data_IF_335466945588
#
_entry.id   IF_335466945588
#
_cell.length_a   1.000
_cell.length_b   1.000
_cell.length_c   1.000
_cell.angle_alpha   90.00
_cell.angle_beta   90.00
_cell.angle_gamma   90.00
#
_symmetry.space_group_name_H-M   'P 1'
#
loop_
_entity.id
_entity.type
_entity.pdbx_description
1 polymer ?
#
# COMPACT_ATOMS: atom_id res chain seq x y z
N UNK A 1 29.27 -19.14 7.63
CA UNK A 1 29.77 -20.49 8.86
C UNK A 1 30.48 -21.84 8.40
N UNK A 2 30.74 -21.46 7.28
CA UNK A 2 31.27 -22.90 6.84
C UNK A 2 30.59 -23.28 5.11
N UNK A 3 30.96 -23.95 4.57
CA UNK A 3 30.16 -24.21 3.01
C UNK A 3 28.68 -24.58 3.50
N UNK A 4 28.08 -24.05 1.94
CA UNK A 4 26.41 -24.38 2.01
C UNK A 4 25.38 -25.64 2.51
N UNK A 5 25.07 -25.67 2.67
CA UNK A 5 24.55 -27.19 3.12
C UNK A 5 23.91 -27.16 2.10
N UNK A 6 22.98 -28.56 1.22
CA UNK A 6 22.12 -28.74 0.85
C UNK A 6 20.77 -28.14 0.85
N UNK A 7 20.21 -27.64 2.64
CA UNK A 7 19.19 -27.18 2.31
C UNK A 7 18.89 -26.00 1.89
N UNK A 8 20.49 -25.10 2.32
CA UNK A 8 20.50 -24.21 2.02
C UNK A 8 20.89 -23.49 0.66
N UNK A 9 21.39 -24.21 -0.19
CA UNK A 9 21.21 -24.37 -1.82
C UNK A 9 20.01 -24.57 -1.93
N UNK A 10 19.55 -25.19 -2.02
CA UNK A 10 17.49 -25.60 -2.09
C UNK A 10 16.76 -24.25 -1.88
N UNK A 11 17.16 -24.16 -0.76
CA UNK A 11 16.45 -22.22 -0.40
C UNK A 11 16.65 -21.47 -1.43
N UNK A 12 18.09 -21.38 -1.27
CA UNK A 12 18.33 -20.22 -2.36
C UNK A 12 17.99 -20.24 -4.25
N UNK A 13 17.86 -21.20 -4.21
CA UNK A 13 17.13 -22.13 -5.45
C UNK A 13 15.81 -21.41 -5.62
N UNK A 14 15.33 -22.04 -4.70
CA UNK A 14 13.58 -21.18 -4.61
C UNK A 14 12.93 -19.81 -4.47
N UNK A 15 13.91 -19.25 -3.56
CA UNK A 15 14.31 -17.89 -3.35
C UNK A 15 14.46 -17.17 -5.13
N UNK A 16 15.29 -17.76 -5.48
CA UNK A 16 15.87 -16.85 -7.04
C UNK A 16 14.68 -17.29 -8.02
N UNK A 17 14.02 -18.25 -7.95
CA UNK A 17 13.06 -18.54 -8.48
C UNK A 17 11.37 -18.21 -8.33
N UNK A 18 11.59 -17.39 -7.22
CA UNK A 18 10.56 -16.94 -6.80
C UNK A 18 10.79 -15.39 -7.38
N UNK A 19 12.03 -14.94 -7.21
CA UNK A 19 12.37 -13.40 -7.56
C UNK A 19 12.27 -13.63 -9.00
N UNK A 20 12.85 -14.36 -9.40
CA UNK A 20 12.69 -14.11 -10.91
C UNK A 20 11.56 -14.12 -11.49
N UNK A 21 10.69 -15.25 -11.19
CA UNK A 21 9.16 -15.51 -11.71
C UNK A 21 8.09 -14.19 -11.42
N UNK A 22 8.41 -13.45 -10.19
CA UNK A 22 7.55 -12.02 -10.19
C UNK A 22 8.43 -11.22 -10.70
N UNK A 23 9.62 -11.11 -11.12
CA UNK A 23 10.24 -9.72 -12.03
C UNK A 23 9.62 -10.33 -13.86
N UNK A 24 9.35 -11.41 -13.62
CA UNK A 24 8.78 -11.65 -15.70
C UNK A 24 7.44 -11.82 -15.22
N UNK A 25 6.24 -11.39 -14.35
CA UNK A 25 5.26 -11.88 -14.37
C UNK A 25 4.36 -11.30 -15.52
N UNK A 26 5.21 -10.14 -16.15
CA UNK A 26 4.49 -9.51 -17.41
C UNK A 26 4.56 -10.42 -18.29
N UNK A 27 5.62 -11.55 -18.83
CA UNK A 27 5.55 -12.20 -19.63
C UNK A 27 5.10 -13.96 -19.52
N UNK A 28 4.04 -14.25 -18.74
CA UNK A 28 3.71 -15.30 -18.26
C UNK A 28 2.65 -14.94 -17.63
N UNK A 29 1.90 -14.04 -17.16
CA UNK A 29 0.73 -13.86 -16.28
C UNK A 29 0.18 -14.50 -15.21
N UNK A 30 1.34 -14.89 -13.77
CA UNK A 30 1.36 -15.52 -13.14
C UNK A 30 0.95 -14.67 -12.12
N UNK A 31 0.01 -14.88 -11.12
CA UNK A 31 0.04 -14.18 -10.16
C UNK A 31 0.97 -14.33 -8.80
N UNK A 32 1.16 -13.32 -8.28
CA UNK A 32 2.52 -13.17 -7.33
C UNK A 32 2.08 -14.24 -6.33
N UNK A 33 0.92 -14.30 -5.63
CA UNK A 33 0.33 -15.68 -4.86
C UNK A 33 1.01 -17.02 -5.46
N UNK A 34 0.20 -17.09 -6.18
CA UNK A 34 0.62 -18.25 -6.99
C UNK A 34 1.79 -18.88 -6.85
N UNK A 35 2.93 -17.66 -7.58
CA UNK A 35 4.32 -18.26 -7.25
C UNK A 35 4.67 -18.67 -5.93
N UNK A 36 4.46 -17.57 -4.94
CA UNK A 36 4.66 -18.15 -3.24
C UNK A 36 3.79 -19.25 -2.64
N UNK A 37 2.56 -19.45 -3.21
CA UNK A 37 2.32 -20.85 -3.09
C UNK A 37 3.12 -21.78 -3.90
N UNK A 38 3.51 -21.75 -4.62
CA UNK A 38 4.27 -22.79 -5.54
C UNK A 38 5.62 -22.88 -5.04
N UNK A 39 6.24 -21.73 -4.62
CA UNK A 39 7.43 -22.23 -3.88
C UNK A 39 7.09 -22.55 -2.56
N UNK A 40 5.90 -21.97 -1.48
CA UNK A 40 5.67 -23.26 -0.55
C UNK A 40 5.61 -24.99 -0.51
N UNK A 41 5.34 -25.34 -1.77
CA UNK A 41 4.53 -26.71 -1.95
C UNK A 41 6.10 -27.39 -2.77
N UNK A 42 7.18 -26.61 -2.92
CA UNK A 42 8.59 -26.54 -3.60
C UNK A 42 9.73 -26.93 -2.48
N UNK A 43 9.02 -26.17 -1.29
CA UNK A 43 9.80 -26.64 -0.07
C UNK A 43 9.29 -27.49 0.57
N UNK A 44 8.46 -27.40 0.69
CA UNK A 44 7.36 -28.70 1.88
C UNK A 44 8.21 -29.69 0.79
N UNK A 45 8.59 -30.57 -0.33
CA UNK A 45 8.28 -31.45 -1.12
C UNK A 45 10.28 -32.00 -1.21
N UNK A 46 10.96 -30.84 -0.76
CA UNK A 46 12.30 -31.06 -0.92
C UNK A 46 12.95 -30.90 0.23
N UNK A 47 12.03 -31.09 1.85
CA UNK A 47 12.36 -31.36 3.05
C UNK A 47 12.68 -30.10 3.73
N UNK A 48 12.59 -28.70 3.32
CA UNK A 48 13.73 -27.50 3.75
C UNK A 48 12.73 -27.12 4.27
N UNK A 49 11.40 -26.88 4.46
CA UNK A 49 10.44 -26.88 5.51
C UNK A 49 9.30 -28.09 5.54
N UNK A 50 9.40 -28.25 6.96
CA UNK A 50 8.04 -29.26 7.09
C UNK A 50 6.86 -28.75 7.34
N UNK A 51 5.70 -29.55 7.51
CA UNK A 51 4.33 -29.25 7.25
C UNK A 51 4.23 -28.10 9.35
N UNK A 52 4.83 -28.89 10.40
CA UNK A 52 4.91 -27.91 11.68
C UNK A 52 5.19 -26.87 11.70
N UNK A 53 6.69 -26.89 10.88
CA UNK A 53 7.18 -25.37 10.43
C UNK A 53 5.89 -24.03 9.72
N UNK A 54 5.62 -24.43 9.05
CA UNK A 54 4.21 -23.82 8.04
C UNK A 54 3.17 -23.66 9.35
N UNK A 55 2.58 -24.88 10.49
CA UNK A 55 1.62 -24.48 11.23
C UNK A 55 1.68 -23.77 12.38
N UNK A 56 3.34 -23.58 13.17
CA UNK A 56 3.49 -23.19 13.75
C UNK A 56 4.46 -21.78 14.01
N UNK A 57 4.32 -21.01 12.69
CA UNK A 57 4.52 -19.82 12.29
C UNK A 57 3.51 -19.07 12.48
N UNK A 58 3.32 -18.48 14.18
CA UNK A 58 2.59 -18.03 14.22
C UNK A 58 2.27 -16.44 13.92
N UNK A 59 2.96 -15.64 13.05
CA UNK A 59 3.31 -14.29 12.95
C UNK A 59 2.53 -14.14 11.22
N UNK A 60 2.72 -15.21 10.54
CA UNK A 60 2.14 -15.59 9.59
C UNK A 60 0.20 -15.47 9.33
N UNK A 61 -0.02 -16.62 10.62
CA UNK A 61 -1.47 -16.85 10.59
C UNK A 61 -2.50 -15.62 11.65
N UNK A 62 -1.52 -15.01 12.42
CA UNK A 62 -2.03 -13.72 12.95
C UNK A 62 -2.27 -12.97 12.27
N UNK A 63 -1.20 -12.26 11.22
CA UNK A 63 -1.29 -11.56 9.85
C UNK A 63 -2.79 -11.60 9.39
N UNK A 64 -2.61 -12.87 8.96
CA UNK A 64 -3.79 -13.99 7.74
C UNK A 64 -5.02 -13.79 8.42
N UNK A 65 -5.78 -13.81 9.51
CA UNK A 65 -6.57 -13.42 10.83
C UNK A 65 -7.34 -12.16 10.15
N UNK A 66 -6.26 -11.53 11.33
CA UNK A 66 -6.64 -9.79 11.52
C UNK A 66 -6.82 -9.23 9.78
N UNK A 67 -5.97 -9.12 9.06
CA UNK A 67 -5.72 -8.83 8.09
C UNK A 67 -7.27 -8.36 7.27
N UNK A 68 -7.31 -9.64 6.86
CA UNK A 68 -8.90 -10.15 6.38
C UNK A 68 -9.94 -9.53 6.99
N UNK A 69 -10.34 -9.49 8.06
CA UNK A 69 -11.01 -9.12 9.09
C UNK A 69 -11.31 -7.03 8.42
N UNK A 70 -10.17 -6.55 8.69
CA UNK A 70 -9.87 -5.55 8.70
C UNK A 70 -9.67 -4.80 7.18
N UNK A 71 -10.07 -5.84 6.22
CA UNK A 71 -10.46 -5.07 4.61
C UNK A 71 -11.64 -5.24 4.68
N UNK A 72 -12.22 -6.32 5.15
CA UNK A 72 -13.54 -6.48 5.32
C UNK A 72 -14.37 -5.44 5.84
N UNK A 73 -13.96 -4.67 6.92
CA UNK A 73 -14.08 -3.42 7.22
C UNK A 73 -14.13 -2.49 6.73
N UNK A 74 -13.28 -2.32 6.04
CA UNK A 74 -12.65 -1.39 4.91
C UNK A 74 -13.73 -1.17 4.29
N UNK A 75 -14.40 -2.36 3.20
CA UNK A 75 -14.75 -2.71 2.17
C UNK A 75 -16.76 -2.54 2.85
N UNK A 76 -17.03 -2.71 4.19
CA UNK A 76 -18.36 -2.20 4.64
C UNK A 76 -18.38 -0.64 5.12
N UNK A 77 -16.97 0.06 5.20
CA UNK A 77 -17.09 1.37 5.56
C UNK A 77 -17.51 2.13 3.90
N UNK A 78 -16.91 1.57 2.94
CA UNK A 78 -16.92 1.82 1.72
C UNK A 78 -18.68 2.08 1.31
N UNK A 79 -19.21 0.44 1.57
CA UNK A 79 -20.71 0.28 1.44
C UNK A 79 -21.15 0.90 1.97
N UNK A 80 -21.14 1.38 3.16
CA UNK A 80 -22.27 1.92 4.60
C UNK A 80 -22.12 3.77 3.81
N UNK A 81 -21.35 4.33 2.50
CA UNK A 81 -21.88 5.78 2.04
C UNK A 81 -21.13 6.78 2.97
N UNK A 82 -20.38 6.42 4.26
CA UNK A 82 -19.69 7.28 5.01
C UNK A 82 -18.85 7.87 3.97
N UNK A 83 -17.68 6.84 3.31
CA UNK A 83 -16.51 7.57 2.80
C UNK A 83 -16.82 8.28 1.53
N UNK A 84 -18.40 7.87 0.61
CA UNK A 84 -18.79 8.90 -0.01
C UNK A 84 -19.21 10.37 0.53
N UNK A 85 -19.79 10.47 1.61
CA UNK A 85 -19.93 11.86 2.06
C UNK A 85 -19.15 12.69 2.37
N UNK A 86 -18.09 11.75 2.94
CA UNK A 86 -16.34 12.42 3.51
C UNK A 86 -16.17 12.84 2.34
N UNK A 87 -15.87 12.42 1.07
CA UNK A 87 -15.51 12.76 -0.19
C UNK A 87 -16.15 14.15 -0.60
N UNK A 88 -17.26 14.09 -0.16
CA UNK A 88 -18.35 15.17 -1.33
C UNK A 88 -18.17 16.27 -0.28
N UNK A 89 -17.80 16.38 1.13
CA UNK A 89 -17.76 16.96 1.98
C UNK A 89 -16.45 17.55 2.08
N UNK A 90 -15.30 17.39 1.30
CA UNK A 90 -14.03 17.22 1.19
C UNK A 90 -13.94 18.49 -0.24
N UNK A 91 -14.72 17.97 -1.48
CA UNK A 91 -14.79 18.47 -2.61
C UNK A 91 -15.94 19.83 -2.70
N UNK A 92 -16.84 19.97 -1.58
CA UNK A 92 -17.54 21.10 -1.66
C UNK A 92 -16.71 22.23 -0.54
N UNK A 93 -15.46 22.09 -0.16
CA UNK A 93 -14.61 22.68 0.06
C UNK A 93 -13.60 23.40 -0.98
N UNK A 94 -13.72 22.93 -2.06
CA UNK A 94 -12.81 22.80 -3.31
C UNK A 94 -13.56 23.62 -4.59
N UNK A 95 -14.90 24.07 -4.13
CA UNK A 95 -15.70 24.75 -5.03
C UNK A 95 -15.42 26.19 -5.45
N UNK A 96 -15.37 25.93 -7.07
CA UNK A 96 -14.92 27.36 -7.92
C UNK A 96 -13.87 27.28 -8.03
N UNK A 97 -12.70 26.03 -7.75
CA UNK A 97 -10.87 26.13 -7.78
C UNK A 97 -10.67 25.57 -9.17
N UNK A 98 -9.48 25.78 -9.40
CA UNK A 98 -8.89 25.44 -10.72
C UNK A 98 -8.63 23.84 -10.60
N UNK A 99 -9.09 22.97 -11.65
CA UNK A 99 -8.92 21.96 -11.34
C UNK A 99 -7.78 20.82 -10.62
N UNK A 100 -6.31 21.50 -10.75
CA UNK A 100 -4.99 21.50 -10.15
C UNK A 100 -5.57 21.61 -8.78
N UNK A 101 -5.63 22.62 -8.43
CA UNK A 101 -5.69 23.26 -7.08
C UNK A 101 -6.78 22.68 -6.26
N UNK A 102 -7.77 21.70 -7.00
CA UNK A 102 -8.79 21.07 -5.89
C UNK A 102 -7.93 19.69 -6.01
N UNK A 103 -7.34 19.50 -6.77
CA UNK A 103 -6.71 17.95 -6.66
C UNK A 103 -5.82 18.21 -5.50
N UNK A 104 -4.92 18.49 -5.84
CA UNK A 104 -4.41 19.07 -4.48
C UNK A 104 -4.64 19.26 -2.80
N UNK A 105 -5.77 20.16 -2.87
CA UNK A 105 -6.45 19.28 -1.55
C UNK A 105 -7.18 18.55 -1.45
N UNK A 106 -7.57 18.01 -2.63
CA UNK A 106 -8.33 16.83 -2.29
C UNK A 106 -7.60 15.60 -1.85
N UNK A 107 -6.54 15.35 -2.24
CA UNK A 107 -4.85 14.67 -2.29
C UNK A 107 -4.82 14.94 -0.75
N UNK A 108 -4.57 15.83 -0.34
CA UNK A 108 -4.41 16.25 1.06
C UNK A 108 -5.07 15.93 1.85
N UNK A 109 -6.51 16.09 1.80
CA UNK A 109 -7.52 15.31 2.47
C UNK A 109 -7.31 13.84 2.74
N UNK A 110 -6.96 13.13 0.83
CA UNK A 110 -6.82 11.81 0.82
C UNK A 110 -5.79 11.67 1.91
N UNK A 111 -5.02 12.08 2.01
CA UNK A 111 -3.63 11.64 2.43
C UNK A 111 -3.71 11.32 3.85
N UNK A 112 -3.89 12.19 4.60
CA UNK A 112 -4.38 12.76 6.02
C UNK A 112 -5.54 12.00 6.80
N UNK A 113 -6.15 11.56 5.76
CA UNK A 113 -7.35 10.80 6.10
C UNK A 113 -6.85 9.28 7.06
N UNK A 114 -5.65 9.41 6.67
CA UNK A 114 -4.68 7.51 6.75
C UNK A 114 -4.48 7.51 7.67
N UNK A 115 -4.75 8.80 9.00
CA UNK A 115 -4.10 8.58 9.99
C UNK A 115 -5.24 8.11 10.78
N UNK A 116 -6.54 7.48 10.20
CA UNK A 116 -7.82 6.84 10.59
C UNK A 116 -7.74 5.62 10.03
N UNK A 117 -6.94 5.47 9.48
CA UNK A 117 -6.48 3.86 8.83
C UNK A 117 -5.67 2.59 9.09
N UNK A 118 -5.79 1.58 9.34
CA UNK A 118 -4.65 0.99 10.27
C UNK A 118 -4.23 -0.39 9.08
N UNK A 119 -4.22 0.44 7.53
CA UNK A 119 -3.82 -0.20 6.32
C UNK A 119 -3.62 0.42 5.04
N UNK A 120 -2.79 0.75 4.42
CA UNK A 120 -3.02 1.35 3.13
C UNK A 120 -4.23 0.83 2.20
N UNK A 121 -4.02 -0.48 2.51
CA UNK A 121 -5.12 -1.43 1.64
C UNK A 121 -6.43 -1.41 2.08
N UNK A 122 -6.66 -0.94 3.12
CA UNK A 122 -8.02 -0.21 3.98
C UNK A 122 -8.26 0.78 3.30
N UNK A 123 -7.75 1.69 3.51
CA UNK A 123 -7.50 3.26 2.82
C UNK A 123 -8.12 3.35 1.78
N UNK A 124 -7.28 2.51 0.82
CA UNK A 124 -7.35 2.76 -0.81
C UNK A 124 -8.86 1.87 -1.18
N UNK A 125 -9.37 0.16 -0.37
CA UNK A 125 -10.15 0.16 -0.42
C UNK A 125 -11.71 1.20 0.04
N UNK A 126 -11.34 1.75 0.48
CA UNK A 126 -12.33 2.65 1.61
C UNK A 126 -12.65 3.81 0.71
N UNK A 127 -11.94 4.09 0.33
CA UNK A 127 -11.77 5.90 -0.19
C UNK A 127 -11.31 6.42 -1.79
N UNK A 128 -10.64 5.14 -2.12
CA UNK A 128 -9.62 5.53 -3.44
C UNK A 128 -10.63 6.04 -4.29
N UNK A 129 -12.05 4.56 -4.82
CA UNK A 129 -13.10 5.07 -5.96
C UNK A 129 -14.10 6.65 -5.06
N UNK A 130 -14.22 6.56 -3.88
CA UNK A 130 -15.07 8.25 -3.37
C UNK A 130 -14.17 9.44 -3.93
N UNK A 131 -12.83 9.21 -3.70
CA UNK A 131 -12.08 10.61 -3.94
C UNK A 131 -11.67 11.11 -5.52
N UNK A 132 -11.70 9.68 -6.33
CA UNK A 132 -11.35 9.84 -7.44
C UNK A 132 -12.87 10.10 -8.68
N UNK A 133 -13.85 9.80 -7.91
CA UNK A 133 -15.01 10.41 -8.65
C UNK A 133 -15.22 11.84 -8.22
N UNK A 134 -14.79 12.56 -6.90
CA UNK A 134 -14.90 13.60 -6.73
C UNK A 134 -14.15 14.58 -7.22
N UNK A 135 -12.35 14.11 -7.78
CA UNK A 135 -11.41 14.88 -7.92
C UNK A 135 -11.76 15.02 -9.90
N UNK A 136 -12.58 13.51 -10.33
CA UNK A 136 -12.98 14.16 -11.82
C UNK A 136 -14.00 14.67 -11.90
N UNK A 137 -14.77 15.19 -11.18
CA UNK A 137 -15.66 16.20 -11.30
C UNK A 137 -15.33 17.25 -10.94
N UNK A 138 -14.11 17.49 -10.32
CA UNK A 138 -12.77 19.03 -10.22
C UNK A 138 -12.81 19.18 -11.95
N UNK A 139 -12.94 18.58 -12.48
CA UNK A 139 -12.42 18.59 -14.07
C UNK A 139 -10.94 17.97 -14.35
N UNK A 140 -10.27 17.00 -13.40
CA UNK A 140 -8.83 16.79 -13.29
C UNK A 140 -8.76 15.99 -14.47
N UNK A 141 -7.63 15.81 -15.13
CA UNK A 141 -7.70 14.61 -16.64
C UNK A 141 -7.44 12.87 -15.31
N UNK A 142 -8.13 12.12 -16.23
CA UNK A 142 -8.19 10.71 -15.81
C UNK A 142 -7.33 10.16 -15.07
N UNK A 143 -5.98 10.35 -16.13
CA UNK A 143 -4.66 9.37 -15.90
C UNK A 143 -3.87 10.25 -14.85
N UNK A 144 -4.10 11.32 -14.34
CA UNK A 144 -3.51 12.32 -13.40
C UNK A 144 -4.24 11.91 -12.17
N UNK A 145 -5.49 11.91 -12.21
CA UNK A 145 -6.46 11.97 -10.67
C UNK A 145 -5.96 9.95 -10.55
N UNK A 146 -6.21 9.46 -11.26
CA UNK A 146 -6.07 7.53 -11.02
C UNK A 146 -4.58 7.74 -10.37
N UNK A 147 -3.57 7.81 -11.11
CA UNK A 147 -2.36 7.88 -11.02
C UNK A 147 -1.70 8.69 -9.69
N UNK A 148 -2.11 9.75 -9.20
CA UNK A 148 -2.20 10.72 -7.69
C UNK A 148 -2.33 10.19 -6.92
N UNK A 149 -3.38 9.88 -7.17
CA UNK A 149 -4.68 8.67 -6.18
C UNK A 149 -3.58 7.75 -5.92
N UNK A 150 -3.31 6.56 -6.69
CA UNK A 150 -2.28 5.16 -6.54
C UNK A 150 -1.44 5.47 -5.96
N UNK A 151 -0.27 6.42 -5.97
CA UNK A 151 1.05 7.00 -5.73
C UNK A 151 0.65 7.55 -3.93
N UNK A 152 -0.23 8.53 -3.59
CA UNK A 152 -0.75 8.74 -2.12
C UNK A 152 -0.97 8.13 -1.51
N UNK A 153 -2.02 6.91 -1.83
CA UNK A 153 -1.84 5.61 -0.81
C UNK A 153 -1.28 5.10 -0.90
N UNK A 154 -0.37 5.07 -1.42
CA UNK A 154 1.56 4.26 -0.60
C UNK A 154 2.36 5.52 0.30
N UNK A 155 2.49 7.00 -0.04
CA UNK A 155 3.11 7.51 0.27
C UNK A 155 2.51 7.79 2.08
N UNK A 156 1.22 7.62 1.99
CA UNK A 156 1.16 7.82 3.67
C UNK A 156 1.48 6.47 4.29
N UNK A 157 1.67 5.57 3.65
CA UNK A 157 2.64 4.56 4.93
C UNK A 157 3.13 4.69 5.54
N UNK A 158 4.23 5.92 5.72
CA UNK A 158 4.99 6.26 6.33
C UNK A 158 4.81 7.39 7.77
N UNK A 159 3.47 7.33 8.00
CA UNK A 159 3.06 8.39 8.65
C UNK A 159 2.86 7.87 10.20
N UNK A 160 2.15 6.86 10.47
CA UNK A 160 1.61 5.83 11.58
C UNK A 160 2.65 4.76 11.42
N UNK A 161 3.08 4.08 12.81
CA UNK A 161 3.36 3.05 12.85
C UNK A 161 2.39 1.58 12.54
N UNK A 162 1.63 1.96 12.74
CA UNK A 162 0.39 1.04 11.84
C UNK A 162 -0.50 0.93 10.59
N UNK A 163 0.05 1.99 9.85
CA UNK A 163 -0.83 2.23 8.21
C UNK A 163 -0.20 1.19 7.83
N UNK A 164 0.98 0.23 8.01
CA UNK A 164 1.01 -0.58 6.79
C UNK A 164 1.79 -1.95 7.79
N UNK A 165 1.25 -3.43 7.19
CA UNK A 165 1.77 -4.50 7.64
C UNK A 165 3.45 -4.64 8.42
N UNK A 166 3.91 -4.15 8.02
CA UNK A 166 5.98 -4.08 8.33
C UNK A 166 6.01 -3.25 8.95
N UNK A 167 4.82 -2.25 9.24
CA UNK A 167 4.50 -1.00 10.12
C UNK A 167 5.08 -1.71 11.96
N UNK A 168 3.83 -1.99 12.60
CA UNK A 168 4.40 -2.84 13.77
C UNK A 168 5.09 -3.72 14.09
N UNK A 169 5.50 -4.70 12.77
CA UNK A 169 6.79 -5.12 13.50
C UNK A 169 7.83 -4.47 13.62
N UNK A 170 8.05 -3.36 13.01
CA UNK A 170 9.37 -2.17 12.86
C UNK A 170 9.31 -1.40 14.39
N UNK A 171 8.17 -1.18 14.73
CA UNK A 171 7.89 -0.46 16.11
C UNK A 171 7.97 -1.11 17.18
N UNK A 172 7.51 -2.90 17.02
CA UNK A 172 7.52 -3.50 18.24
C UNK A 172 8.90 -3.93 18.84
N UNK A 173 10.15 -3.66 18.17
CA UNK A 173 11.63 -3.52 18.09
C UNK A 173 11.98 -2.53 19.47
N UNK A 174 11.14 -1.64 19.68
CA UNK A 174 11.56 -0.83 20.71
C UNK A 174 12.34 0.66 20.24
N UNK A 175 13.21 0.29 19.38
CA UNK A 175 14.10 1.67 19.12
C UNK A 175 13.69 2.99 18.71
N UNK A 176 12.47 3.54 18.33
CA UNK A 176 11.89 4.54 18.36
C UNK A 176 10.46 4.71 19.18
N UNK A 177 10.32 5.65 19.99
CA UNK A 177 9.07 6.27 20.29
C UNK A 177 8.01 6.50 19.42
N UNK A 178 6.21 5.92 20.30
CA UNK A 178 5.85 6.48 18.94
C UNK A 178 5.47 7.86 18.74
N UNK A 179 5.47 9.01 19.60
CA UNK A 179 5.79 10.38 19.46
C UNK A 179 6.96 10.70 18.39
N UNK A 180 8.23 10.23 18.23
CA UNK A 180 9.03 10.52 17.53
C UNK A 180 8.81 9.72 16.06
N UNK A 181 8.42 8.54 16.21
CA UNK A 181 7.84 8.04 14.61
C UNK A 181 7.06 8.89 14.17
N UNK A 182 5.69 9.13 14.63
CA UNK A 182 4.82 9.81 14.13
C UNK A 182 5.33 11.78 13.46
N UNK A 183 6.43 12.35 14.75
CA UNK A 183 6.33 13.67 14.06
C UNK A 183 7.32 13.04 13.02
N UNK A 184 8.70 12.49 13.08
CA UNK A 184 9.09 12.04 11.63
C UNK A 184 8.50 11.51 10.53
N UNK A 185 7.30 10.97 10.59
CA UNK A 185 6.37 10.76 9.52
C UNK A 185 5.67 11.57 8.91
N UNK A 186 5.32 12.59 9.31
CA UNK A 186 4.61 13.82 9.15
C UNK A 186 5.86 15.05 8.56
N UNK A 187 7.29 14.78 9.09
CA UNK A 187 7.82 15.65 8.54
C UNK A 187 8.74 14.94 6.96
N UNK A 188 8.31 13.62 7.17
CA UNK A 188 8.92 13.05 5.70
C UNK A 188 7.44 13.18 4.88
N UNK A 189 5.75 12.97 4.99
CA UNK A 189 5.26 13.55 4.27
C UNK A 189 5.35 14.58 3.32
N UNK A 190 5.92 15.84 3.86
CA UNK A 190 5.79 16.80 3.25
C UNK A 190 6.69 16.51 1.73
N UNK A 191 7.73 16.36 1.65
CA UNK A 191 8.76 16.26 0.70
C UNK A 191 8.25 14.93 -0.14
N UNK A 192 7.59 14.01 0.31
CA UNK A 192 7.21 13.37 -0.40
C UNK A 192 5.68 13.93 -1.44
N UNK A 193 4.92 14.45 -0.72
CA UNK A 193 4.08 15.12 -1.36
C UNK A 193 4.22 16.16 -2.35
N UNK A 194 5.78 16.55 -2.05
CA UNK A 194 5.77 18.03 -2.86
C UNK A 194 7.04 17.53 -4.17
N UNK A 195 7.57 16.50 -3.64
CA UNK A 195 8.26 16.11 -4.56
C UNK A 195 7.12 15.05 -5.63
N UNK A 196 6.35 14.16 -5.32
CA UNK A 196 5.28 13.09 -5.99
C UNK A 196 4.21 14.52 -6.88
N UNK A 197 3.93 15.23 -6.24
CA UNK A 197 2.80 16.65 -6.80
C UNK A 197 3.34 16.84 -7.89
N UNK A 198 4.72 17.72 -7.43
CA UNK A 198 5.26 18.87 -8.37
C UNK A 198 5.97 18.41 -9.46
N UNK A 199 7.45 17.57 -9.07
CA UNK A 199 8.30 16.76 -10.14
C UNK A 199 7.38 15.87 -10.97
N UNK A 200 6.62 14.69 -9.89
CA UNK A 200 5.77 14.14 -10.49
C UNK A 200 4.62 14.42 -12.02
N UNK A 201 4.01 15.55 -11.39
CA UNK A 201 2.95 16.37 -12.50
C UNK A 201 4.03 17.30 -13.34
N UNK A 202 4.93 17.58 -13.34
CA UNK A 202 5.72 18.22 -14.25
C UNK A 202 5.90 16.44 -15.48
N UNK A 203 6.47 15.43 -14.98
CA UNK A 203 6.75 14.89 -15.79
C UNK A 203 5.92 14.03 -16.32
N UNK A 204 4.70 13.80 -15.92
CA UNK A 204 3.67 13.38 -16.34
C UNK A 204 2.76 14.59 -17.62
N UNK A 205 3.14 15.85 -17.21
CA UNK A 205 3.08 16.79 -18.25
C UNK A 205 4.25 16.16 -19.81
N UNK A 206 5.43 16.25 -19.60
CA UNK A 206 6.45 15.86 -20.82
C UNK A 206 6.09 14.53 -20.74
N UNK A 207 4.95 13.63 -20.88
CA UNK A 207 4.16 11.91 -20.99
C UNK A 207 3.49 12.58 -21.79
N UNK A 208 2.60 13.65 -21.89
CA UNK A 208 1.29 14.26 -22.32
C UNK A 208 -0.04 13.76 -21.54
N UNK A 209 0.07 13.29 -20.38
CA UNK A 209 -0.84 12.72 -19.77
C UNK A 209 -1.99 14.14 -19.60
N UNK A 210 -1.17 14.78 -19.27
CA UNK A 210 -2.03 16.72 -18.99
C UNK A 210 -1.73 17.69 -19.99
#
# INVERSE_FOLDING_TARGET
MGPMSRAEWTMLVVFRGVAGLWMTMGLHGMHYTAIALLAICGLLLTDVLTWDDITSERAAWDIFVWYGGLVMMAGALSRSGLTRTFAELAAGMTVGWVWWAALGGLLLVYFYAHYGFASITAHATAMYIPFLVVILAAGAPPWVAVLSLAYYSNLCAGITHYGTTPGPILFGAGYVSQGTLWKLGLMASVPNILIFGLLGGLWWKLLGWW
#
